data_IF_701584950577
#
_entry.id   IF_701584950577
#
_cell.length_a   1.000
_cell.length_b   1.000
_cell.length_c   1.000
_cell.angle_alpha   90.00
_cell.angle_beta   90.00
_cell.angle_gamma   90.00
#
_symmetry.space_group_name_H-M   'P 1'
#
loop_
_entity.id
_entity.type
_entity.pdbx_description
1 polymer ?
#
# COMPACT_ATOMS: atom_id res chain seq x y z
N UNK A 1 4.01 15.41 -10.26
CA UNK A 1 3.67 14.50 -8.57
C UNK A 1 4.12 12.87 -9.08
N UNK A 2 4.22 12.15 -8.48
CA UNK A 2 4.52 10.51 -8.81
C UNK A 2 3.07 10.19 -8.75
N UNK A 3 2.15 10.60 -7.95
CA UNK A 3 0.64 10.35 -8.06
C UNK A 3 -0.01 10.97 -8.70
N UNK A 4 0.19 9.99 -10.40
CA UNK A 4 -1.05 10.47 -10.98
C UNK A 4 -2.15 11.16 -10.96
N UNK A 5 -2.88 10.30 -10.08
CA UNK A 5 -4.74 10.27 -9.61
C UNK A 5 -4.72 10.42 -8.38
N UNK A 6 -5.50 11.31 -7.51
CA UNK A 6 -6.07 11.07 -6.09
C UNK A 6 -6.31 10.34 -5.50
N UNK A 7 -6.62 9.46 -4.08
CA UNK A 7 -7.55 8.57 -3.43
C UNK A 7 -8.99 9.23 -3.28
N UNK A 8 -9.24 8.79 -4.11
CA UNK A 8 -11.11 8.89 -3.92
C UNK A 8 -11.69 7.80 -3.59
N UNK A 9 -12.13 7.57 -2.30
CA UNK A 9 -13.04 6.08 -2.06
C UNK A 9 -14.05 6.46 -0.99
N UNK A 10 -15.23 5.40 -0.95
CA UNK A 10 -16.40 5.50 -0.01
C UNK A 10 -16.19 4.50 1.28
N UNK A 11 -16.35 4.66 2.17
CA UNK A 11 -17.27 3.53 3.14
C UNK A 11 -18.02 2.90 2.83
N UNK A 12 -17.55 1.50 2.82
CA UNK A 12 -18.55 0.28 2.66
C UNK A 12 -19.09 -0.24 4.20
N UNK A 13 -18.46 -0.32 4.73
CA UNK A 13 -18.31 -0.56 6.44
C UNK A 13 -17.23 -0.05 6.99
N UNK A 14 -18.09 -0.47 8.82
CA UNK A 14 -16.67 0.46 9.39
C UNK A 14 -15.70 0.35 9.32
N UNK A 15 -14.96 -0.53 8.90
CA UNK A 15 -13.79 -0.70 8.46
C UNK A 15 -13.19 -1.15 6.79
N UNK A 16 -14.12 -1.49 6.19
CA UNK A 16 -13.71 -1.56 4.40
C UNK A 16 -13.97 -0.27 3.67
N UNK A 17 -13.10 0.34 3.21
CA UNK A 17 -13.22 1.53 1.84
C UNK A 17 -13.07 0.71 0.71
N UNK A 18 -14.13 1.47 -0.68
CA UNK A 18 -13.84 0.78 -1.64
C UNK A 18 -13.54 2.18 -2.85
N UNK A 19 -12.56 2.00 -3.31
CA UNK A 19 -12.14 3.16 -4.04
C UNK A 19 -13.47 3.71 -5.61
N UNK A 20 -13.47 4.66 -5.82
CA UNK A 20 -14.17 5.06 -6.36
C UNK A 20 -13.78 5.84 -7.92
N UNK A 21 -12.78 5.86 -7.83
CA UNK A 21 -11.79 6.09 -9.17
C UNK A 21 -10.83 5.32 -9.12
N UNK A 22 -9.63 5.25 -9.89
CA UNK A 22 -8.68 4.24 -10.16
C UNK A 22 -7.22 5.29 -9.57
N UNK A 23 -6.79 4.54 -8.42
CA UNK A 23 -5.73 5.02 -8.03
C UNK A 23 -4.51 4.86 -8.47
N UNK A 24 -3.51 6.06 -9.09
CA UNK A 24 -2.45 5.41 -10.05
C UNK A 24 -1.19 6.09 -9.39
N UNK A 25 -0.48 5.57 -9.20
CA UNK A 25 1.34 5.61 -8.60
C UNK A 25 2.67 4.60 -9.62
N UNK A 26 2.93 6.20 -9.92
CA UNK A 26 4.35 6.00 -10.53
C UNK A 26 5.60 5.59 -9.23
N UNK A 27 5.68 4.25 -9.38
CA UNK A 27 7.04 4.07 -8.35
C UNK A 27 8.43 4.10 -8.89
N UNK A 28 8.44 4.88 -10.06
CA UNK A 28 9.70 4.67 -11.18
C UNK A 28 10.27 3.93 -11.77
N UNK A 29 11.43 2.96 -10.83
CA UNK A 29 12.05 2.16 -11.03
C UNK A 29 11.85 0.70 -11.04
N UNK A 30 10.56 1.21 -9.85
CA UNK A 30 9.41 -0.29 -9.80
C UNK A 30 7.99 -0.48 -10.46
N UNK A 31 8.08 0.31 -11.49
CA UNK A 31 7.17 0.54 -12.29
C UNK A 31 6.08 1.43 -11.57
N UNK A 32 4.71 1.09 -12.41
CA UNK A 32 3.50 1.67 -12.33
C UNK A 32 2.64 1.27 -11.28
N UNK A 33 1.41 1.25 -10.68
CA UNK A 33 0.88 0.51 -10.10
C UNK A 33 -0.80 1.37 -10.08
N UNK A 34 -1.66 0.69 -10.65
CA UNK A 34 -2.79 1.38 -11.40
C UNK A 34 -3.96 0.24 -9.81
N UNK A 35 -3.92 1.31 -9.25
CA UNK A 35 -5.44 0.53 -8.57
C UNK A 35 -6.94 0.55 -8.88
N UNK A 36 -7.72 -0.48 -9.65
CA UNK A 36 -8.27 -0.18 -9.93
C UNK A 36 -9.51 0.32 -8.91
N UNK A 37 -10.65 1.13 -10.04
CA UNK A 37 -12.22 1.27 -9.22
C UNK A 37 -12.62 -0.21 -8.73
N UNK A 38 -13.29 -0.05 -7.27
CA UNK A 38 -13.72 -1.48 -6.70
C UNK A 38 -13.07 -2.03 -6.00
N UNK A 39 -11.52 -1.33 -6.07
CA UNK A 39 -10.61 -2.20 -5.02
C UNK A 39 -11.21 -1.77 -3.72
N UNK A 40 -11.80 -2.61 -3.09
CA UNK A 40 -11.51 -2.32 -1.67
C UNK A 40 -10.78 -2.43 -0.75
N UNK A 41 -10.20 -1.39 0.28
CA UNK A 41 -9.02 -1.48 0.69
C UNK A 41 -9.49 -1.10 2.36
N UNK A 42 -8.64 -1.70 3.03
CA UNK A 42 -9.35 -1.52 4.81
C UNK A 42 -8.68 -0.68 5.53
N UNK A 43 -7.82 0.06 4.45
CA UNK A 43 -6.52 1.19 5.50
C UNK A 43 -5.68 0.37 6.29
N UNK A 44 -6.71 -1.12 7.22
CA UNK A 44 -6.00 -0.87 8.45
C UNK A 44 -6.12 -2.94 8.20
N UNK A 45 -5.99 -3.87 7.53
CA UNK A 45 -5.67 -4.85 7.08
C UNK A 45 -4.35 -5.62 7.20
N UNK A 46 -3.56 -4.70 7.18
CA UNK A 46 -2.01 -4.48 8.06
C UNK A 46 -2.31 -5.21 9.68
N UNK A 47 -2.23 -6.43 9.83
CA UNK A 47 -2.63 -6.95 11.10
C UNK A 47 -2.16 -5.72 12.24
N UNK A 48 -3.02 -5.61 13.06
CA UNK A 48 -2.91 -4.16 13.98
C UNK A 48 -1.14 -4.63 15.07
N UNK A 49 -0.28 -3.82 14.06
CA UNK A 49 1.03 -3.49 14.62
C UNK A 49 0.47 -1.85 15.65
N UNK A 50 0.06 -2.17 17.01
CA UNK A 50 -0.44 -1.21 17.61
C UNK A 50 0.32 -0.26 17.69
N UNK A 51 1.78 -0.53 16.78
CA UNK A 51 2.65 1.14 16.77
C UNK A 51 2.59 2.11 15.87
N UNK A 52 1.96 1.41 14.87
CA UNK A 52 2.91 1.99 13.40
C UNK A 52 0.91 2.93 13.52
N UNK A 53 0.43 2.27 13.41
CA UNK A 53 -1.08 2.69 13.71
C UNK A 53 -1.05 3.91 14.74
N UNK A 54 -0.50 3.66 15.87
CA UNK A 54 -0.77 4.82 16.72
C UNK A 54 -0.07 6.09 16.16
N UNK A 55 0.85 6.28 15.43
CA UNK A 55 2.19 7.34 14.78
C UNK A 55 1.40 7.77 14.09
N UNK A 56 0.65 7.00 13.33
CA UNK A 56 0.37 7.25 11.75
C UNK A 56 -1.68 7.01 11.16
N UNK A 57 -1.92 7.61 12.26
CA UNK A 57 -3.65 6.81 11.97
C UNK A 57 -4.02 8.17 11.28
N UNK A 58 -4.48 7.78 9.97
CA UNK A 58 -5.20 9.06 9.43
C UNK A 58 -4.26 9.70 8.24
N UNK A 59 -2.77 9.28 8.04
CA UNK A 59 -1.81 10.08 7.40
C UNK A 59 -1.45 8.85 6.31
N UNK A 60 -1.39 9.05 4.58
CA UNK A 60 -0.56 8.25 3.79
C UNK A 60 -1.81 7.10 3.45
N UNK A 61 -2.97 7.34 3.33
CA UNK A 61 -3.97 6.36 2.92
C UNK A 61 -3.83 6.35 1.44
N UNK A 62 -3.55 7.04 0.60
CA UNK A 62 -3.11 6.47 -0.31
C UNK A 62 -1.93 5.66 -0.70
N UNK A 63 -0.78 5.95 -0.04
CA UNK A 63 0.34 5.11 0.40
C UNK A 63 -0.13 3.60 0.47
N UNK A 64 -0.73 3.61 1.53
CA UNK A 64 -1.69 1.81 1.84
C UNK A 64 -2.38 1.20 1.12
N UNK A 65 -3.05 2.27 0.09
CA UNK A 65 -3.83 1.41 -1.05
C UNK A 65 -3.12 0.63 -1.78
N UNK A 66 -2.10 1.96 -1.99
CA UNK A 66 -0.93 0.93 -3.37
C UNK A 66 -0.38 0.01 -2.56
N UNK A 67 0.23 -0.31 -1.24
CA UNK A 67 0.63 -1.34 -0.88
C UNK A 67 -0.23 -2.49 -0.67
N UNK A 68 -1.30 -2.40 -0.42
CA UNK A 68 -2.03 -3.08 -0.43
C UNK A 68 -2.47 -3.71 -1.67
N UNK A 69 -2.42 -3.49 -2.86
CA UNK A 69 -2.85 -3.69 -4.08
C UNK A 69 -1.64 -4.75 -4.69
N UNK A 70 -0.26 -4.11 -4.15
CA UNK A 70 0.97 -4.48 -4.62
C UNK A 70 1.29 -5.94 -3.76
N UNK A 71 0.84 -6.05 -2.55
CA UNK A 71 0.68 -6.99 -2.03
C UNK A 71 -0.28 -8.43 -2.35
N UNK A 72 -1.18 -8.08 -2.70
CA UNK A 72 -2.46 -8.79 -3.30
C UNK A 72 -2.09 -9.37 -4.83
N UNK A 73 -1.33 -8.56 -6.06
CA UNK A 73 -0.94 -8.86 -7.25
C UNK A 73 0.24 -9.35 -7.06
N UNK A 74 1.45 -8.96 -5.92
CA UNK A 74 2.68 -9.06 -6.08
C UNK A 74 3.48 -8.74 -7.61
N UNK A 75 2.94 -8.12 -8.57
CA UNK A 75 3.40 -7.24 -9.72
C UNK A 75 2.56 -6.09 -9.69
N UNK A 76 3.74 -5.13 -10.45
CA UNK A 76 3.29 -4.17 -10.95
C UNK A 76 2.52 -4.25 -12.49
N UNK A 77 2.39 -3.17 -12.61
CA UNK A 77 1.37 -2.60 -14.07
C UNK A 77 2.06 -3.62 -15.68
N UNK A 78 3.09 -3.05 -15.27
CA UNK A 78 3.98 -4.29 -16.64
C UNK A 78 4.04 -5.64 -16.16
N UNK A 79 3.74 -6.31 -15.24
CA UNK A 79 3.96 -7.40 -14.76
C UNK A 79 5.21 -7.75 -14.80
N UNK A 80 6.07 -7.11 -14.40
CA UNK A 80 7.01 -7.24 -12.92
C UNK A 80 6.74 -8.07 -11.90
N UNK A 81 7.01 -9.37 -11.90
CA UNK A 81 7.15 -10.03 -9.79
C UNK A 81 7.98 -9.07 -9.20
N UNK A 82 7.39 -8.87 -8.08
CA UNK A 82 7.48 -7.91 -6.80
C UNK A 82 8.18 -8.89 -6.25
N UNK A 83 9.30 -8.37 -5.59
CA UNK A 83 9.42 -9.32 -4.15
C UNK A 83 8.94 -8.34 -2.84
N UNK A 84 8.85 -8.62 -2.10
CA UNK A 84 8.34 -8.21 -0.53
C UNK A 84 8.99 -7.05 -0.33
N UNK A 85 10.36 -7.53 -0.15
CA UNK A 85 11.71 -6.26 -0.14
C UNK A 85 10.99 -4.90 -0.90
N UNK A 86 10.66 -5.00 -2.09
CA UNK A 86 10.44 -4.12 -3.06
C UNK A 86 9.12 -3.95 -3.00
N UNK A 87 8.08 -3.95 -2.95
CA UNK A 87 6.67 -3.77 -2.34
C UNK A 87 6.48 -2.92 -1.11
N UNK A 88 7.56 -3.37 -0.40
CA UNK A 88 7.76 -2.43 1.01
C UNK A 88 8.59 -1.15 0.53
N UNK A 89 9.22 -1.22 -0.63
CA UNK A 89 10.14 0.11 -0.46
C UNK A 89 9.16 1.19 -1.22
N UNK A 90 8.33 0.29 -2.33
CA UNK A 90 7.10 1.31 -2.99
C UNK A 90 6.28 1.97 -1.88
N UNK A 91 5.47 1.26 -0.80
CA UNK A 91 5.05 2.16 0.25
C UNK A 91 6.15 2.91 0.91
N UNK A 92 6.99 2.56 1.14
CA UNK A 92 7.70 3.99 1.75
C UNK A 92 8.21 5.27 1.01
N UNK A 93 8.16 5.45 -0.49
CA UNK A 93 8.36 5.87 -1.69
C UNK A 93 6.97 6.76 -1.66
N UNK A 94 5.90 5.76 -1.36
CA UNK A 94 4.46 6.70 -2.01
C UNK A 94 4.27 7.19 -0.53
N UNK A 95 4.89 7.09 0.31
CA UNK A 95 4.63 7.94 1.63
C UNK A 95 5.62 9.34 1.93
N UNK A 96 6.81 9.12 1.37
CA UNK A 96 7.71 10.14 0.93
C UNK A 96 7.29 10.91 -0.23
N UNK A 97 6.36 11.18 -1.03
CA UNK A 97 5.70 11.30 -1.80
C UNK A 97 4.47 12.26 -1.38
N UNK A 98 3.95 11.62 -0.51
CA UNK A 98 3.11 12.34 0.09
C UNK A 98 3.28 13.24 1.15
N UNK A 99 4.51 13.62 0.63
CA UNK A 99 5.01 14.71 1.92
C UNK A 99 5.03 14.11 3.19
N UNK A 100 4.63 13.08 3.59
CA UNK A 100 5.06 12.23 4.81
C UNK A 100 6.83 12.71 5.36
N UNK A 101 6.61 12.91 6.93
CA UNK A 101 8.29 13.15 7.10
C UNK A 101 9.08 11.74 7.23
N UNK A 102 10.64 11.81 6.68
CA UNK A 102 10.82 10.97 6.65
C UNK A 102 11.11 9.67 7.53
N UNK A 103 11.51 10.05 8.92
CA UNK A 103 11.55 9.21 10.11
C UNK A 103 10.14 8.67 10.23
N UNK A 104 8.69 9.59 10.11
CA UNK A 104 7.43 8.88 10.08
C UNK A 104 7.47 7.46 9.06
N UNK A 105 7.72 8.01 8.05
CA UNK A 105 7.72 6.92 7.27
C UNK A 105 8.49 5.87 7.25
N UNK A 106 9.66 6.20 7.66
CA UNK A 106 11.10 5.22 7.91
C UNK A 106 10.54 4.03 8.90
N UNK A 107 9.54 4.49 10.26
CA UNK A 107 8.76 3.67 11.18
C UNK A 107 7.90 2.97 10.58
N UNK A 108 6.65 2.84 9.55
CA UNK A 108 6.15 2.30 8.74
C UNK A 108 6.54 1.57 8.24
N UNK A 109 7.63 1.72 7.35
CA UNK A 109 8.45 0.76 6.42
C UNK A 109 8.48 0.07 7.72
N UNK A 110 9.33 0.14 8.97
CA UNK A 110 10.04 -0.90 9.04
C UNK A 110 8.79 -1.55 10.17
N UNK A 111 8.02 -1.07 10.53
CA UNK A 111 6.48 -1.78 10.85
C UNK A 111 6.23 -3.00 9.95
N UNK A 112 5.74 -2.66 8.25
CA UNK A 112 5.30 -3.26 7.63
C UNK A 112 6.39 -4.92 7.07
N UNK A 113 7.86 -4.60 7.57
CA UNK A 113 8.92 -5.12 7.07
C UNK A 113 8.72 -6.15 8.23
N UNK A 114 8.19 -6.05 8.98
CA UNK A 114 8.30 -6.92 10.28
C UNK A 114 7.11 -8.06 10.51
N UNK A 115 6.06 -7.31 10.23
CA UNK A 115 4.65 -7.96 10.53
C UNK A 115 4.01 -8.48 9.39
N UNK A 116 4.41 -8.03 8.39
CA UNK A 116 3.39 -8.09 7.03
C UNK A 116 3.80 -9.53 6.27
N UNK A 117 4.78 -10.05 6.92
CA UNK A 117 5.62 -10.85 6.24
C UNK A 117 5.08 -12.43 5.94
N UNK A 118 3.98 -12.54 7.12
CA UNK A 118 2.88 -13.75 6.95
C UNK A 118 1.47 -13.78 5.81
N UNK A 119 0.95 -12.08 5.82
CA UNK A 119 0.72 -11.59 4.94
C UNK A 119 0.93 -12.20 3.09
N UNK A 120 2.22 -11.42 3.26
CA UNK A 120 2.78 -11.79 1.74
C UNK A 120 2.59 -13.09 1.61
N UNK A 121 3.15 -14.36 2.63
CA UNK A 121 3.75 -15.94 1.88
C UNK A 121 1.61 -15.71 2.00
N UNK A 122 1.13 -15.68 2.89
CA UNK A 122 -0.57 -15.87 2.23
C UNK A 122 -1.13 -15.89 1.05
N UNK A 123 -0.75 -14.19 0.54
CA UNK A 123 -1.27 -14.33 -1.34
C UNK A 123 -0.17 -15.09 -1.85
N UNK A 124 0.46 -15.25 -1.92
CA UNK A 124 1.93 -16.22 -2.74
C UNK A 124 1.01 -17.46 -2.83
N UNK A 125 0.73 -18.34 -1.60
CA UNK A 125 0.65 -19.39 -1.40
C UNK A 125 -0.86 -19.56 -2.06
N UNK A 126 -1.73 -18.89 -2.59
CA UNK A 126 -2.89 -18.84 -3.52
C UNK A 126 -2.86 -18.90 -4.70
N UNK A 127 -1.21 -18.61 -4.95
CA UNK A 127 -1.44 -18.12 -6.56
C UNK A 127 -0.77 -19.28 -7.53
N UNK A 128 -0.44 -20.69 -6.06
CA UNK A 128 0.05 -21.83 -7.09
C UNK A 128 -1.08 -22.95 -6.64
#
# INVERSE_FOLDING_TARGET
>A
MPFDSYLDARQVTAKEWMLLKPLVYDAGRFGKFTVPEGFTCDFCSVPRVPFAYLVCGGIGQGAGTVHDYAYRTGKNDDGKVLTRDEADRVFYMALRDLGIEPWKAGLMHKAVRMFAGKIWDAYRRKDK
#
